data_IF_646606164471
#
_entry.id   IF_646606164471
#
_cell.length_a   1.000
_cell.length_b   1.000
_cell.length_c   1.000
_cell.angle_alpha   90.00
_cell.angle_beta   90.00
_cell.angle_gamma   90.00
#
_symmetry.space_group_name_H-M   'P 1'
#
loop_
_entity.id
_entity.type
_entity.pdbx_description
1 polymer ?
#
# COMPACT_ATOMS: atom_id res chain seq x y z
N UNK A 1 62.46 -3.60 -14.56
CA UNK A 1 61.11 -3.31 -15.22
C UNK A 1 60.68 -3.81 -15.12
N UNK A 2 59.25 -3.31 -14.57
CA UNK A 2 58.03 -4.11 -14.39
C UNK A 2 57.20 -3.53 -14.90
N UNK A 3 56.43 -3.91 -15.80
CA UNK A 3 55.76 -3.90 -16.65
C UNK A 3 54.71 -4.41 -17.18
N UNK A 4 53.20 -3.81 -17.08
CA UNK A 4 52.20 -4.37 -17.40
C UNK A 4 51.65 -5.68 -17.16
N UNK A 5 50.15 -5.89 -16.83
CA UNK A 5 48.87 -5.28 -17.28
C UNK A 5 47.56 -5.24 -15.65
N UNK A 6 47.76 -3.95 -15.49
CA UNK A 6 46.73 -3.90 -14.75
C UNK A 6 45.07 -3.32 -15.59
N UNK A 7 44.79 -4.32 -16.16
CA UNK A 7 43.33 -3.63 -17.33
C UNK A 7 42.54 -4.49 -16.99
N UNK A 8 41.87 -5.12 -15.93
CA UNK A 8 40.23 -5.71 -15.86
C UNK A 8 39.38 -4.77 -14.87
N UNK A 9 39.04 -3.30 -15.39
CA UNK A 9 38.49 -3.44 -14.14
C UNK A 9 37.52 -2.28 -14.96
N UNK A 10 36.84 -2.27 -15.74
CA UNK A 10 35.91 -1.14 -16.28
C UNK A 10 35.27 -1.14 -17.38
N UNK A 11 34.94 -2.84 -17.62
CA UNK A 11 33.43 -3.12 -18.65
C UNK A 11 32.29 -4.21 -17.76
N UNK A 12 31.92 -3.68 -16.52
CA UNK A 12 30.95 -4.80 -16.07
C UNK A 12 30.01 -3.79 -15.11
N UNK A 13 29.56 -2.98 -16.19
CA UNK A 13 28.33 -1.86 -15.88
C UNK A 13 26.67 -2.60 -16.32
N UNK A 14 25.83 -2.57 -14.91
CA UNK A 14 24.79 -2.98 -14.57
C UNK A 14 24.27 -4.10 -14.59
N UNK A 15 24.07 -4.90 -13.54
CA UNK A 15 23.39 -6.13 -13.65
C UNK A 15 23.41 -7.14 -12.31
N UNK A 16 23.27 -7.03 -11.02
CA UNK A 16 23.74 -7.20 -10.09
C UNK A 16 22.74 -6.91 -8.70
N UNK A 17 21.97 -6.70 -9.14
CA UNK A 17 20.55 -6.75 -8.28
C UNK A 17 20.49 -7.98 -8.67
N UNK A 18 20.40 -8.73 -7.82
CA UNK A 18 19.63 -10.50 -7.35
C UNK A 18 18.50 -10.62 -6.81
N UNK A 19 17.54 -10.65 -7.99
CA UNK A 19 16.45 -10.43 -8.04
C UNK A 19 15.39 -10.80 -9.27
N UNK A 20 15.55 -11.98 -10.04
CA UNK A 20 15.20 -11.78 -11.08
C UNK A 20 13.50 -11.46 -10.93
N UNK A 21 13.19 -10.24 -12.01
CA UNK A 21 11.73 -9.88 -12.16
C UNK A 21 10.79 -10.82 -12.16
N UNK A 22 9.86 -10.42 -11.16
CA UNK A 22 8.20 -11.48 -11.05
C UNK A 22 7.87 -11.33 -12.43
N UNK A 23 7.59 -13.19 -12.50
CA UNK A 23 6.85 -12.83 -13.70
C UNK A 23 5.62 -12.40 -14.07
N UNK A 24 4.69 -12.00 -14.70
CA UNK A 24 3.60 -11.26 -15.06
C UNK A 24 2.33 -11.59 -14.07
N UNK A 25 2.41 -12.80 -14.46
CA UNK A 25 0.86 -13.67 -13.67
C UNK A 25 1.54 -13.37 -11.95
N UNK A 26 2.85 -14.14 -11.08
CA UNK A 26 3.50 -13.76 -10.18
C UNK A 26 2.86 -12.48 -9.66
N UNK A 27 3.29 -11.53 -10.48
CA UNK A 27 3.36 -9.92 -9.88
C UNK A 27 1.99 -9.74 -9.97
N UNK A 28 1.33 -9.97 -10.48
CA UNK A 28 -0.63 -9.38 -10.87
C UNK A 28 -1.14 -10.23 -9.57
N UNK A 29 -0.31 -11.45 -9.35
CA UNK A 29 -1.15 -11.80 -8.12
C UNK A 29 -1.12 -11.47 -7.18
N UNK A 30 0.17 -10.79 -6.59
CA UNK A 30 0.81 -10.28 -5.91
C UNK A 30 -0.33 -8.64 -5.63
N UNK A 31 -0.10 -7.85 -6.83
CA UNK A 31 -1.01 -6.70 -6.86
C UNK A 31 -2.15 -7.11 -6.27
N UNK A 32 -3.42 -7.97 -7.00
CA UNK A 32 -4.41 -8.44 -6.07
C UNK A 32 -4.80 -8.55 -4.78
N UNK A 33 -3.93 -9.36 -4.03
CA UNK A 33 -3.68 -9.42 -2.87
C UNK A 33 -3.13 -8.56 -1.92
N UNK A 34 -2.78 -7.41 -2.43
CA UNK A 34 -2.12 -6.16 -1.58
C UNK A 34 -2.90 -4.76 -1.63
N UNK A 35 -3.79 -4.80 -3.13
CA UNK A 35 -4.52 -4.14 -3.09
C UNK A 35 -6.28 -4.48 -2.49
N UNK A 36 -6.34 -5.82 -2.36
CA UNK A 36 -7.58 -6.29 -2.10
C UNK A 36 -7.51 -6.48 -0.18
N UNK A 37 -6.30 -6.48 0.49
CA UNK A 37 -5.44 -6.26 2.12
C UNK A 37 -6.22 -4.97 2.31
N UNK A 38 -5.54 -4.03 1.18
CA UNK A 38 -5.71 -2.34 1.64
C UNK A 38 -7.28 -1.83 1.23
N UNK A 39 -8.00 -2.58 0.59
CA UNK A 39 -9.69 -2.01 0.24
C UNK A 39 -10.20 -2.84 1.55
N UNK A 40 -9.59 -3.83 2.16
CA UNK A 40 -10.61 -4.36 3.16
C UNK A 40 -10.50 -3.54 4.47
N UNK A 41 -8.83 -3.19 4.83
CA UNK A 41 -8.21 -2.56 6.13
C UNK A 41 -9.12 -0.96 5.93
N UNK A 42 -9.04 -0.41 4.73
CA UNK A 42 -9.87 0.68 4.62
C UNK A 42 -11.27 1.10 5.13
N UNK A 43 -11.90 -0.30 4.26
CA UNK A 43 -13.10 -0.57 4.66
C UNK A 43 -13.31 -0.96 6.19
N UNK A 44 -12.93 -1.71 6.53
CA UNK A 44 -12.71 -1.82 7.87
C UNK A 44 -12.55 -0.62 9.28
N UNK A 45 -11.64 0.44 8.26
CA UNK A 45 -11.63 1.27 8.66
C UNK A 45 -13.06 2.62 9.30
N UNK A 46 -12.74 2.37 7.45
CA UNK A 46 -14.52 3.50 7.60
C UNK A 46 -15.90 2.92 8.65
N UNK A 47 -16.03 1.24 8.78
CA UNK A 47 -16.88 0.95 9.80
C UNK A 47 -16.22 1.23 11.23
N UNK A 48 -15.59 0.79 11.02
CA UNK A 48 -15.07 1.31 13.07
C UNK A 48 -15.45 2.79 12.83
N UNK A 49 -14.72 3.52 12.39
CA UNK A 49 -15.20 5.02 12.68
C UNK A 49 -16.90 5.64 12.39
N UNK A 50 -17.62 4.82 11.34
CA UNK A 50 -19.35 5.25 11.49
C UNK A 50 -19.77 4.63 12.76
N UNK A 51 -19.63 3.21 13.03
CA UNK A 51 -20.18 2.76 14.30
C UNK A 51 -19.39 3.65 15.57
N UNK A 52 -18.39 4.68 15.28
CA UNK A 52 -17.87 5.33 16.79
C UNK A 52 -19.03 6.14 16.76
N UNK A 53 -18.82 6.81 15.42
CA UNK A 53 -19.62 8.25 15.30
C UNK A 53 -21.10 7.66 15.82
N UNK A 54 -21.51 6.91 15.50
CA UNK A 54 -22.98 6.40 15.94
C UNK A 54 -23.14 6.45 17.57
N UNK A 55 -21.66 6.37 18.09
CA UNK A 55 -22.20 5.42 19.54
C UNK A 55 -22.13 3.99 19.59
N UNK A 56 -21.52 3.24 18.99
CA UNK A 56 -21.97 2.29 19.69
C UNK A 56 -20.66 1.36 19.52
N UNK A 57 -19.69 2.28 19.58
CA UNK A 57 -18.31 1.40 19.54
C UNK A 57 -17.29 2.47 20.92
N UNK A 58 -16.51 1.69 21.70
CA UNK A 58 -16.07 2.70 22.71
C UNK A 58 -14.54 3.17 21.70
N UNK A 59 -13.77 4.48 22.48
CA UNK A 59 -12.89 4.99 21.82
C UNK A 59 -11.48 4.05 21.84
N UNK A 60 -11.72 3.24 23.19
CA UNK A 60 -10.17 2.33 22.95
C UNK A 60 -10.46 1.19 22.12
N UNK A 61 -11.40 0.64 21.82
CA UNK A 61 -11.78 -0.18 20.94
C UNK A 61 -11.17 0.41 19.27
N UNK A 62 -11.67 1.39 19.31
CA UNK A 62 -11.68 1.88 17.39
C UNK A 62 -10.17 2.30 18.07
N UNK A 63 -9.45 2.76 18.44
CA UNK A 63 -8.02 3.03 18.38
C UNK A 63 -6.84 1.82 18.70
N UNK A 64 -7.42 0.98 19.03
CA UNK A 64 -6.90 -0.22 18.92
C UNK A 64 -7.05 -0.95 17.40
N UNK A 65 -8.00 -1.05 16.96
CA UNK A 65 -8.81 -1.39 16.30
C UNK A 65 -8.00 -1.03 14.47
N UNK A 66 -8.06 0.67 14.43
CA UNK A 66 -7.76 1.14 13.47
C UNK A 66 -6.03 1.40 13.33
N UNK A 67 -5.01 1.36 14.52
CA UNK A 67 -3.74 0.70 14.59
C UNK A 67 -3.69 -0.23 14.36
N UNK A 68 -4.28 -1.68 14.21
CA UNK A 68 -4.13 -2.89 14.05
C UNK A 68 -4.20 -3.15 12.06
N UNK A 69 -4.67 -2.33 12.05
CA UNK A 69 -5.33 -1.60 10.28
C UNK A 69 -4.32 -1.20 9.73
N UNK A 70 -3.73 -0.29 10.11
CA UNK A 70 -2.55 0.79 9.85
C UNK A 70 -1.14 0.00 9.69
N UNK A 71 -0.95 -0.55 10.96
CA UNK A 71 0.04 -2.12 10.81
C UNK A 71 0.19 -2.33 9.74
N UNK A 72 -1.30 -3.85 9.18
CA UNK A 72 -1.27 -4.16 8.49
C UNK A 72 -0.89 -3.74 7.22
N UNK A 73 -1.44 -3.06 6.75
CA UNK A 73 -1.28 -1.77 5.78
C UNK A 73 -0.06 -1.51 5.41
N UNK A 74 0.82 -1.04 6.58
CA UNK A 74 2.09 -0.23 6.49
C UNK A 74 2.75 -1.61 5.77
N UNK A 75 2.90 -2.71 6.45
CA UNK A 75 3.88 -4.44 6.21
C UNK A 75 3.19 -4.31 5.25
N UNK A 76 2.24 -4.62 4.59
CA UNK A 76 1.84 -5.55 3.15
C UNK A 76 2.13 -4.02 1.94
N UNK A 77 2.01 -2.56 2.37
CA UNK A 77 2.88 -1.91 1.71
C UNK A 77 4.13 -1.56 1.05
N UNK A 78 4.82 -1.76 2.12
CA UNK A 78 6.36 -2.09 2.50
C UNK A 78 7.16 -3.80 1.64
N UNK A 79 6.17 -4.40 1.65
CA UNK A 79 6.77 -5.80 0.96
C UNK A 79 6.62 -5.73 -0.37
N UNK A 80 5.25 -5.11 -0.97
CA UNK A 80 5.18 -4.88 -2.20
C UNK A 80 6.04 -3.77 -3.18
N UNK A 81 6.29 -2.64 -1.84
CA UNK A 81 7.03 -1.68 -2.31
C UNK A 81 8.41 -2.17 -3.04
N UNK A 82 8.97 -3.06 -2.21
CA UNK A 82 10.38 -4.08 -3.04
C UNK A 82 9.82 -5.40 -3.62
N UNK A 83 8.64 -5.42 -4.16
CA UNK A 83 8.42 -6.19 -5.09
C UNK A 83 8.70 -5.64 -6.46
N UNK A 84 9.91 -6.31 -7.14
CA UNK A 84 10.21 -5.94 -8.20
C UNK A 84 9.32 -6.54 -9.85
N UNK A 85 8.66 -5.31 -10.33
CA UNK A 85 7.57 -6.16 -11.54
C UNK A 85 8.70 -5.99 -12.59
N UNK A 86 8.11 -7.16 -13.85
CA UNK A 86 8.56 -7.07 -15.34
C UNK A 86 8.41 -5.44 -15.80
N UNK A 87 8.87 -5.43 -16.50
CA UNK A 87 9.05 -4.06 -17.58
C UNK A 87 7.91 -3.89 -18.07
N UNK A 88 7.17 -4.53 -18.47
CA UNK A 88 5.80 -4.09 -18.72
C UNK A 88 4.52 -3.66 -17.65
N UNK A 89 4.69 -3.92 -16.51
CA UNK A 89 3.89 -3.33 -15.60
C UNK A 89 4.73 -2.68 -15.03
N UNK A 90 5.55 -1.62 -15.13
CA UNK A 90 6.23 -0.65 -14.77
C UNK A 90 5.11 0.86 -14.51
N UNK A 91 4.48 0.86 -15.24
CA UNK A 91 3.56 1.91 -14.88
C UNK A 91 2.27 1.83 -14.31
N UNK A 92 2.14 0.20 -13.79
CA UNK A 92 0.83 -0.21 -13.16
C UNK A 92 1.45 -0.21 -11.75
N UNK A 93 2.43 -0.54 -11.32
CA UNK A 93 3.26 -0.77 -10.26
C UNK A 93 3.42 0.65 -9.76
N UNK A 94 3.67 1.77 -10.47
CA UNK A 94 3.90 3.05 -9.66
C UNK A 94 2.30 3.65 -9.36
N UNK A 95 1.55 3.62 -9.92
CA UNK A 95 0.37 3.65 -9.48
C UNK A 95 -0.60 2.91 -8.62
N UNK A 96 -0.61 1.89 -8.70
CA UNK A 96 -0.20 0.82 -7.20
C UNK A 96 0.14 1.36 -6.01
N UNK A 97 1.32 1.79 -6.01
CA UNK A 97 2.64 2.16 -5.28
C UNK A 97 1.81 3.48 -3.87
N UNK A 98 1.41 4.32 -5.18
CA UNK A 98 1.00 5.90 -4.91
C UNK A 98 -0.19 5.81 -4.22
N UNK A 99 -1.02 4.67 -4.90
CA UNK A 99 -2.30 4.16 -4.59
C UNK A 99 -2.68 3.51 -2.66
N UNK A 100 -1.32 2.40 -2.45
CA UNK A 100 -1.42 2.40 -1.26
C UNK A 100 -0.38 3.32 -0.31
N UNK A 101 0.18 4.03 -0.69
CA UNK A 101 0.55 5.24 -0.05
C UNK A 101 -0.48 6.38 0.12
N UNK A 102 -0.93 6.10 -0.64
CA UNK A 102 -2.71 7.50 -0.16
C UNK A 102 -3.43 6.41 0.88
N UNK A 103 -3.77 5.18 0.78
CA UNK A 103 -4.40 4.30 1.76
C UNK A 103 -3.89 4.50 3.09
N UNK A 104 -2.71 3.83 2.85
CA UNK A 104 -1.69 4.43 4.73
C UNK A 104 -1.96 5.89 4.82
N UNK A 105 -1.42 7.09 4.24
CA UNK A 105 -2.22 8.24 4.71
C UNK A 105 -3.17 8.17 5.61
N UNK A 106 -4.30 7.96 4.70
CA UNK A 106 -5.55 8.34 5.35
C UNK A 106 -6.10 7.23 6.56
N UNK A 107 -5.46 5.83 6.60
CA UNK A 107 -5.72 5.06 8.12
C UNK A 107 -4.75 5.57 8.90
N UNK A 108 -3.81 6.42 8.54
CA UNK A 108 -3.07 7.19 9.76
C UNK A 108 -3.59 8.35 10.24
N UNK A 109 -4.22 8.97 9.39
CA UNK A 109 -5.21 10.03 9.71
C UNK A 109 -6.05 9.69 10.90
N UNK A 110 -7.02 8.75 9.80
CA UNK A 110 -7.85 8.34 10.84
C UNK A 110 -7.36 7.43 12.36
N UNK A 111 -6.05 7.11 12.39
CA UNK A 111 -5.69 6.68 13.96
C UNK A 111 -5.17 7.75 14.79
N UNK A 112 -4.86 9.04 14.37
CA UNK A 112 -4.58 10.45 14.94
C UNK A 112 -5.78 10.86 15.42
N UNK A 113 -7.37 10.49 14.53
CA UNK A 113 -7.82 11.62 14.73
C UNK A 113 -9.09 11.12 16.02
N UNK A 114 -9.12 9.69 15.72
CA UNK A 114 -9.39 8.78 16.79
C UNK A 114 -8.62 8.31 18.10
N UNK A 115 -7.67 8.43 18.12
CA UNK A 115 -6.36 8.99 19.46
C UNK A 115 -6.43 9.99 20.30
N UNK A 116 -7.00 11.26 19.31
CA UNK A 116 -7.11 12.80 19.80
C UNK A 116 -8.24 12.47 20.35
N UNK A 117 -9.26 11.95 19.85
CA UNK A 117 -10.78 12.36 20.30
C UNK A 117 -11.57 13.14 19.96
N UNK A 118 -11.09 13.69 18.66
CA UNK A 118 -11.38 15.05 18.21
C UNK A 118 -12.68 14.55 17.01
N UNK A 119 -14.04 14.93 17.46
CA UNK A 119 -14.81 14.63 16.29
C UNK A 119 -15.01 14.82 15.06
N UNK A 120 -14.46 16.05 15.35
CA UNK A 120 -14.37 16.83 13.98
C UNK A 120 -13.47 16.15 12.95
N UNK A 121 -12.33 15.71 13.63
CA UNK A 121 -11.04 15.03 12.59
C UNK A 121 -11.06 13.90 12.07
N UNK A 122 -12.33 12.86 13.11
CA UNK A 122 -13.17 11.95 13.19
C UNK A 122 -13.69 11.75 11.74
N UNK A 123 -14.67 12.58 11.71
CA UNK A 123 -15.52 13.18 10.35
C UNK A 123 -14.47 13.29 9.01
N UNK A 124 -13.75 14.19 9.52
CA UNK A 124 -13.24 14.33 8.02
C UNK A 124 -12.37 12.90 7.69
N UNK A 125 -11.45 12.38 8.53
CA UNK A 125 -10.76 11.23 8.03
C UNK A 125 -11.73 9.59 7.86
N UNK A 126 -12.98 9.90 8.49
CA UNK A 126 -13.83 9.07 7.86
C UNK A 126 -13.84 9.28 6.21
N UNK A 127 -14.19 10.42 5.60
CA UNK A 127 -14.62 10.99 4.63
C UNK A 127 -13.62 10.68 3.63
N UNK A 128 -12.61 10.87 3.68
CA UNK A 128 -11.07 10.79 3.11
C UNK A 128 -10.37 9.43 3.17
N UNK A 129 -10.68 8.36 4.27
CA UNK A 129 -11.10 6.91 3.97
C UNK A 129 -11.79 6.44 3.10
N UNK A 130 -13.17 6.90 3.13
CA UNK A 130 -14.52 6.38 1.65
C UNK A 130 -13.88 6.66 1.04
N UNK A 131 -13.41 8.21 0.27
CA UNK A 131 -12.47 7.77 -1.01
C UNK A 131 -11.63 7.71 -1.20
N UNK A 132 -10.70 7.41 -0.47
CA UNK A 132 -9.66 6.28 -0.75
C UNK A 132 -10.36 4.94 -1.00
N UNK A 133 -10.75 4.59 -0.29
CA UNK A 133 -11.69 3.38 -0.44
C UNK A 133 -12.07 2.81 -1.98
N UNK A 134 -12.71 4.18 -2.24
CA UNK A 134 -13.68 3.77 -3.74
C UNK A 134 -12.39 3.94 -4.96
N UNK A 135 -11.48 4.83 -4.59
CA UNK A 135 -9.99 5.23 -5.74
C UNK A 135 -9.28 3.97 -5.64
N UNK A 136 -9.18 3.53 -4.96
CA UNK A 136 -8.28 2.12 -4.23
C UNK A 136 -9.17 0.56 -5.51
N UNK A 137 -10.44 0.20 -5.29
CA UNK A 137 -11.20 -0.11 -5.12
C UNK A 137 -11.46 -0.14 -7.02
N UNK A 138 -11.41 1.23 -7.24
CA UNK A 138 -11.43 1.37 -9.12
C UNK A 138 -9.93 0.74 -9.70
N UNK A 139 -9.01 1.36 -8.62
CA UNK A 139 -7.70 0.83 -9.54
C UNK A 139 -7.59 -0.94 -9.49
N UNK A 140 -7.92 -1.15 -8.12
CA UNK A 140 -7.97 -2.83 -8.52
C UNK A 140 -8.46 -3.82 -9.18
N UNK A 141 -10.05 -3.05 -9.61
CA UNK A 141 -10.80 -3.73 -10.44
C UNK A 141 -9.90 -3.10 -11.63
N UNK A 142 -9.58 -2.58 -12.35
CA UNK A 142 -8.84 -2.01 -13.67
C UNK A 142 -7.66 -2.76 -13.84
N UNK A 143 -6.44 -2.92 -13.09
CA UNK A 143 -5.75 -3.71 -13.28
C UNK A 143 -5.62 -5.66 -12.75
N UNK A 144 -6.96 -5.51 -12.17
CA UNK A 144 -7.71 -6.95 -12.28
C UNK A 144 -8.15 -7.70 -13.66
N UNK A 145 -9.40 -6.88 -14.54
CA UNK A 145 -9.62 -7.03 -15.00
C UNK A 145 -9.02 -6.71 -16.35
N UNK A 146 -8.06 -6.13 -16.35
CA UNK A 146 -6.89 -6.16 -17.96
C UNK A 146 -5.90 -7.24 -17.49
N UNK A 147 -6.01 -8.32 -16.59
CA UNK A 147 -5.43 -9.76 -16.73
C UNK A 147 -6.26 -10.47 -17.25
N UNK A 148 -7.67 -10.44 -17.59
CA UNK A 148 -8.59 -11.44 -18.16
C UNK A 148 -8.66 -11.34 -19.81
#
# INVERSE_FOLDING_TARGET
MIAVVVAVLLLGGCGVRSGAAESESGWRTKVDQTLGTAVSSLGTTALLLENRADGHLTTNYVVVAVRDALRTLNTEAQAFESLQPPASEAAANRRAVEALGRAVTAVNAASTAVSAGDRGAVHDALRDVRRTYAALQDLRDRLTKAAR
#
